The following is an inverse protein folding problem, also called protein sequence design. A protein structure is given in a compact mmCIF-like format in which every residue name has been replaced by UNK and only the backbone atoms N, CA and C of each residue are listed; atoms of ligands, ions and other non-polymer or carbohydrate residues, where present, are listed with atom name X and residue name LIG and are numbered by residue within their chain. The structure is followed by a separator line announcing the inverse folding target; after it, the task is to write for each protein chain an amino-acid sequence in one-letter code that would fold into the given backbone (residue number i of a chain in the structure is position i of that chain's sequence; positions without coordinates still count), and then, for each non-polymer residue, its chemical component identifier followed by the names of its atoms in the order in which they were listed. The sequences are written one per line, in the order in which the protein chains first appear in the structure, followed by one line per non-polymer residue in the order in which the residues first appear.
data_IF_037950092197
#
_entry.id   IF_037950092197
#
_cell.length_a   1.000
_cell.length_b   1.000
_cell.length_c   1.000
_cell.angle_alpha   90.00
_cell.angle_beta   90.00
_cell.angle_gamma   90.00
#
_symmetry.space_group_name_H-M   'P 1'
#
loop_
_entity.id
_entity.type
_entity.pdbx_description
1 polymer ?
#
# COMPACT_ATOMS: atom_id res chain seq x y z
N UNK A 1 3.85 11.05 -17.40
CA UNK A 1 2.86 12.09 -17.08
C UNK A 1 1.59 11.49 -16.37
N UNK A 2 1.04 10.98 -15.56
CA UNK A 2 -0.11 10.44 -15.00
C UNK A 2 -1.01 11.33 -14.95
N UNK A 3 -2.08 11.60 -15.46
CA UNK A 3 -3.58 12.13 -15.36
C UNK A 3 -4.01 12.13 -13.70
N UNK A 4 -3.32 12.48 -12.60
CA UNK A 4 -3.76 12.46 -11.38
C UNK A 4 -5.33 12.82 -11.50
N UNK A 5 -6.45 12.21 -11.83
CA UNK A 5 -7.42 12.85 -11.73
C UNK A 5 -8.29 12.72 -10.14
N UNK A 6 -8.90 13.73 -9.34
CA UNK A 6 -9.28 13.88 -8.51
C UNK A 6 -9.88 12.66 -7.68
N UNK A 7 -10.89 12.40 -8.49
CA UNK A 7 -11.62 10.95 -8.86
C UNK A 7 -11.24 9.90 -8.71
N UNK A 8 -9.57 9.54 -8.94
CA UNK A 8 -9.14 8.19 -9.11
C UNK A 8 -9.27 7.13 -7.98
N UNK A 9 -9.53 6.04 -8.19
CA UNK A 9 -9.26 4.96 -6.93
C UNK A 9 -7.89 4.96 -6.09
N UNK A 10 -7.42 5.35 -4.90
CA UNK A 10 -5.96 5.33 -4.58
C UNK A 10 -5.32 4.62 -4.91
N UNK A 11 -5.95 3.43 -4.51
CA UNK A 11 -5.21 2.41 -4.98
C UNK A 11 -4.27 2.16 -6.05
N UNK A 12 -4.62 3.16 -7.25
CA UNK A 12 -4.12 3.09 -8.79
C UNK A 12 -2.76 3.77 -8.17
N UNK A 13 -2.27 4.96 -7.28
CA UNK A 13 -1.28 5.37 -6.78
C UNK A 13 -0.24 4.15 -6.53
N UNK A 14 -0.56 3.21 -6.08
CA UNK A 14 0.77 1.79 -6.07
C UNK A 14 1.69 1.93 -7.29
N UNK A 15 0.60 1.89 -8.48
CA UNK A 15 0.84 1.77 -9.54
C UNK A 15 2.18 2.93 -9.90
N UNK A 16 2.50 3.63 -9.60
CA UNK A 16 3.23 4.90 -9.10
C UNK A 16 4.42 4.78 -8.51
N UNK A 17 5.59 3.76 -9.33
CA UNK A 17 6.91 2.95 -9.02
C UNK A 17 8.28 4.17 -8.28
N UNK A 18 7.30 5.52 -8.72
CA UNK A 18 8.57 6.43 -8.50
C UNK A 18 9.42 6.77 -7.16
N UNK A 19 9.25 5.65 -6.40
CA UNK A 19 9.77 5.80 -4.87
C UNK A 19 10.60 4.64 -4.55
N UNK A 20 11.01 3.25 -6.06
CA UNK A 20 11.66 2.51 -5.58
C UNK A 20 12.88 2.64 -6.16
N UNK A 21 13.60 2.41 -5.07
CA UNK A 21 15.61 2.15 -5.98
C UNK A 21 15.58 0.81 -6.13
N UNK A 22 14.73 -0.16 -5.99
CA UNK A 22 14.53 -1.50 -6.60
C UNK A 22 13.71 -2.14 -7.59
N UNK A 23 14.08 -2.49 -8.46
CA UNK A 23 13.07 -3.12 -9.78
C UNK A 23 12.95 -4.16 -8.73
N UNK A 24 11.28 -4.02 -9.21
CA UNK A 24 10.47 -5.36 -8.81
C UNK A 24 10.34 -6.68 -9.83
N UNK A 25 10.51 -7.76 -9.34
CA UNK A 25 9.91 -9.07 -10.67
C UNK A 25 9.26 -8.75 -11.25
N UNK A 26 8.89 -9.33 -12.66
CA UNK A 26 7.58 -8.96 -13.27
C UNK A 26 6.39 -9.27 -12.66
N UNK A 27 5.32 -8.88 -12.59
CA UNK A 27 3.87 -8.91 -12.32
C UNK A 27 3.53 -9.96 -12.82
N UNK A 28 2.68 -11.22 -11.99
CA UNK A 28 2.19 -12.53 -12.49
C UNK A 28 1.04 -11.94 -13.52
N UNK A 29 1.13 -12.97 -14.69
CA UNK A 29 -0.44 -12.82 -15.45
C UNK A 29 -1.52 -13.10 -14.77
N UNK A 30 -2.07 -12.40 -13.85
CA UNK A 30 -3.25 -12.28 -12.94
C UNK A 30 -4.64 -12.53 -13.73
N UNK A 31 -4.94 -13.50 -13.23
CA UNK A 31 -6.67 -13.62 -13.44
C UNK A 31 -7.10 -14.18 -14.94
N UNK A 32 -6.62 -15.73 -14.90
CA UNK A 32 -6.36 -16.16 -16.31
C UNK A 32 -7.97 -16.33 -16.34
N UNK A 33 -8.27 -16.41 -18.10
CA UNK A 33 -9.77 -16.91 -18.22
C UNK A 33 -10.67 -17.93 -17.72
N UNK A 34 -9.19 -18.95 -17.53
CA UNK A 34 -9.97 -20.21 -16.74
C UNK A 34 -10.59 -19.94 -15.25
N UNK A 35 -9.66 -18.98 -14.95
CA UNK A 35 -9.61 -18.92 -13.25
C UNK A 35 -11.47 -17.64 -13.19
N UNK A 36 -11.54 -16.64 -14.05
CA UNK A 36 -12.42 -16.03 -14.09
C UNK A 36 -13.65 -17.13 -14.38
N UNK A 37 -13.78 -17.58 -15.23
CA UNK A 37 -14.75 -18.58 -15.49
C UNK A 37 -15.15 -19.78 -13.89
N UNK A 38 -14.22 -20.12 -13.43
CA UNK A 38 -14.33 -20.80 -12.45
C UNK A 38 -14.88 -20.05 -11.02
N UNK A 39 -14.66 -19.05 -11.47
CA UNK A 39 -14.46 -17.91 -9.98
C UNK A 39 -16.66 -17.49 -10.54
N UNK A 40 -16.63 -17.01 -11.43
CA UNK A 40 -18.04 -16.72 -11.49
C UNK A 40 -19.33 -18.42 -11.79
N UNK A 41 -18.73 -19.47 -12.02
CA UNK A 41 -19.53 -20.19 -11.81
C UNK A 41 -19.77 -20.74 -9.95
N UNK A 42 -18.24 -20.58 -9.59
CA UNK A 42 -18.55 -20.60 -7.74
C UNK A 42 -19.80 -19.61 -7.18
N UNK A 43 -19.73 -18.35 -7.75
CA UNK A 43 -20.34 -17.62 -7.02
C UNK A 43 -21.72 -17.51 -7.78
N UNK A 44 -22.41 -18.24 -8.58
CA UNK A 44 -23.74 -18.53 -9.04
C UNK A 44 -24.23 -18.31 -10.11
N UNK A 45 -23.26 -17.12 -10.42
CA UNK A 45 -24.20 -16.31 -11.66
C UNK A 45 -24.63 -17.39 -12.83
N UNK A 46 -26.25 -17.13 -12.57
CA UNK A 46 -26.42 -17.66 -14.28
C UNK A 46 -26.74 -16.35 -15.19
N UNK A 47 -26.60 -15.10 -14.58
CA UNK A 47 -26.71 -13.91 -15.32
C UNK A 47 -24.95 -13.85 -16.26
N UNK A 48 -25.47 -13.68 -17.60
CA UNK A 48 -24.62 -12.85 -18.77
C UNK A 48 -23.44 -11.96 -18.00
N UNK A 49 -22.86 -12.39 -16.93
CA UNK A 49 -21.56 -10.78 -16.30
C UNK A 49 -20.75 -10.54 -17.39
N UNK A 50 -20.28 -9.74 -17.95
CA UNK A 50 -19.34 -9.26 -18.68
C UNK A 50 -17.86 -9.53 -17.56
N UNK A 51 -17.45 -10.70 -18.02
CA UNK A 51 -16.60 -11.69 -17.74
C UNK A 51 -15.03 -11.29 -18.02
N UNK A 52 -15.10 -10.01 -19.08
CA UNK A 52 -14.07 -9.46 -19.59
C UNK A 52 -13.63 -8.41 -19.28
N UNK A 53 -14.78 -7.28 -19.04
CA UNK A 53 -14.65 -6.40 -17.90
C UNK A 53 -14.19 -7.05 -16.29
N UNK A 54 -15.00 -7.99 -15.73
CA UNK A 54 -14.32 -8.49 -14.84
C UNK A 54 -13.11 -8.36 -14.36
N UNK A 55 -12.43 -9.26 -15.44
CA UNK A 55 -10.96 -9.42 -15.60
C UNK A 55 -10.56 -8.46 -15.36
N UNK A 56 -10.79 -7.74 -16.49
CA UNK A 56 -9.58 -6.46 -16.93
C UNK A 56 -9.47 -5.74 -15.12
N UNK A 57 -10.45 -5.90 -14.27
CA UNK A 57 -10.85 -4.89 -13.07
C UNK A 57 -9.84 -5.51 -12.47
N UNK A 58 -10.17 -6.84 -12.30
CA UNK A 58 -9.43 -7.73 -11.39
C UNK A 58 -8.23 -7.72 -11.26
N UNK A 59 -7.48 -7.62 -12.43
CA UNK A 59 -6.13 -7.70 -13.28
C UNK A 59 -5.36 -6.12 -12.62
N UNK A 60 -5.97 -5.25 -12.58
CA UNK A 60 -5.95 -3.95 -12.15
C UNK A 60 -5.60 -3.70 -10.86
N UNK A 61 -6.82 -4.05 -9.74
CA UNK A 61 -7.10 -4.41 -8.86
C UNK A 61 -5.48 -5.42 -8.00
N UNK A 62 -5.22 -6.56 -8.75
CA UNK A 62 -4.21 -7.50 -8.50
C UNK A 62 -2.74 -6.72 -8.92
N UNK A 63 -2.73 -5.98 -9.67
CA UNK A 63 -1.24 -5.23 -9.81
C UNK A 63 -1.02 -4.38 -9.17
N UNK A 64 -2.09 -3.54 -8.95
CA UNK A 64 -1.85 -2.20 -7.77
C UNK A 64 -1.41 -3.33 -6.60
N UNK A 65 -2.03 -3.76 -5.91
CA UNK A 65 -1.75 -4.88 -4.26
C UNK A 65 -0.62 -5.24 -4.52
N UNK A 66 -0.54 -5.99 -5.54
CA UNK A 66 0.85 -6.69 -5.54
C UNK A 66 2.24 -6.04 -5.47
N UNK A 67 2.20 -4.86 -6.34
CA UNK A 67 3.48 -3.73 -6.21
C UNK A 67 3.38 -3.60 -4.68
N UNK A 68 2.20 -2.88 -4.43
CA UNK A 68 1.96 -2.52 -2.84
C UNK A 68 3.11 -3.67 -1.82
N UNK A 69 2.68 -5.29 -1.95
CA UNK A 69 3.22 -6.05 -1.26
C UNK A 69 4.53 -6.19 -1.36
N UNK A 70 4.81 -6.38 -2.61
CA UNK A 70 6.09 -6.58 -3.05
C UNK A 70 6.93 -5.68 -2.56
N UNK A 71 6.50 -4.40 -2.92
CA UNK A 71 7.53 -3.06 -1.96
C UNK A 71 7.40 -2.81 -1.53
N UNK A 72 6.58 -3.08 -0.08
CA UNK A 72 6.16 -2.70 1.08
C UNK A 72 6.42 -4.20 1.89
N UNK A 73 6.99 -3.82 3.63
CA UNK A 73 7.73 -5.25 4.35
C UNK A 73 6.26 -5.47 4.85
N UNK A 74 5.27 -5.83 4.82
CA UNK A 74 3.67 -6.48 4.56
C UNK A 74 3.68 -8.03 5.21
N UNK A 75 4.74 -8.50 5.13
CA UNK A 75 4.49 -9.82 5.48
C UNK A 75 4.00 -10.52 4.98
N UNK A 76 3.36 -10.08 3.15
CA UNK A 76 2.36 -10.49 2.42
C UNK A 76 3.35 -11.36 1.17
N UNK A 77 2.78 -12.55 0.88
CA UNK A 77 3.65 -13.10 -0.49
C UNK A 77 5.12 -13.53 -0.04
N UNK A 78 6.07 -13.07 -1.19
CA UNK A 78 7.08 -12.80 -1.41
C UNK A 78 7.88 -11.29 -1.21
N UNK A 79 7.02 -10.83 -0.95
CA UNK A 79 7.12 -9.33 -0.30
C UNK A 79 8.60 -8.87 0.58
N UNK A 80 9.16 -8.22 0.56
CA UNK A 80 10.33 -7.81 1.65
C UNK A 80 10.00 -7.77 3.03
N UNK A 81 10.53 -9.37 3.17
CA UNK A 81 10.48 -9.89 4.75
C UNK A 81 10.97 -9.02 5.82
N UNK A 82 12.37 -8.16 5.35
CA UNK A 82 13.03 -7.91 6.00
C UNK A 82 13.51 -6.36 6.19
N UNK A 83 12.23 -5.31 5.82
CA UNK A 83 12.48 -4.05 6.35
C UNK A 83 11.45 -3.66 7.73
N UNK A 84 11.49 -4.48 8.49
CA UNK A 84 10.50 -4.05 9.92
C UNK A 84 10.61 -2.39 10.14
N UNK A 85 9.78 -2.03 10.59
CA UNK A 85 9.24 -1.01 11.14
C UNK A 85 10.69 0.00 11.98
N UNK A 86 11.52 -0.86 12.55
CA UNK A 86 12.62 -0.78 13.08
C UNK A 86 13.55 -0.42 12.32
N UNK A 87 14.10 -1.31 10.86
CA UNK A 87 15.13 -1.19 10.32
C UNK A 87 14.93 0.14 9.16
N UNK A 88 13.11 0.38 8.66
CA UNK A 88 13.05 1.76 8.09
C UNK A 88 13.15 2.84 8.69
N UNK A 89 12.87 2.70 10.22
CA UNK A 89 13.44 3.75 10.99
C UNK A 89 14.70 4.31 10.86
N UNK A 90 15.92 2.90 11.30
CA UNK A 90 16.86 3.19 10.97
C UNK A 90 17.65 3.75 9.94
N UNK A 91 16.92 3.69 8.50
CA UNK A 91 17.03 3.68 7.39
C UNK A 91 16.62 5.29 7.23
N UNK A 92 15.86 5.76 7.23
CA UNK A 92 15.24 7.24 7.49
C UNK A 92 16.28 7.83 8.61
N UNK A 93 16.54 7.41 9.89
CA UNK A 93 17.66 8.28 10.78
C UNK A 93 18.84 8.41 10.53
N UNK A 94 19.43 7.69 9.48
CA UNK A 94 20.90 7.38 8.92
C UNK A 94 20.85 8.20 8.24
N UNK A 95 20.12 8.09 6.80
CA UNK A 95 20.32 8.43 5.79
C UNK A 95 19.64 9.84 5.44
N UNK A 96 18.69 10.56 5.90
CA UNK A 96 17.99 11.74 6.08
C UNK A 96 18.01 12.64 7.26
N UNK A 97 17.42 11.85 8.63
CA UNK A 97 17.32 12.71 9.62
C UNK A 97 18.68 13.32 10.27
N UNK A 98 19.68 12.08 10.75
CA UNK A 98 20.61 12.93 10.82
C UNK A 98 21.69 13.66 10.23
N UNK A 99 21.80 13.27 8.42
CA UNK A 99 22.36 14.32 7.78
C UNK A 99 21.65 15.79 7.82
N UNK A 100 20.39 15.53 7.63
CA UNK A 100 19.63 17.13 7.91
C UNK A 100 19.49 17.94 9.04
N UNK A 101 19.92 17.03 10.04
CA UNK A 101 20.07 18.01 11.71
C UNK A 101 21.57 18.39 11.59
N UNK A 102 22.47 17.45 11.29
CA UNK A 102 23.89 18.16 11.12
C UNK A 102 24.32 19.60 10.25
N UNK A 103 23.50 19.26 9.15
CA UNK A 103 23.47 20.17 8.07
C UNK A 103 23.04 21.87 8.46
N UNK A 104 21.62 21.34 9.20
CA UNK A 104 20.91 22.50 10.06
C UNK A 104 21.89 23.22 10.64
N UNK A 105 22.46 22.17 11.63
CA UNK A 105 23.58 22.82 13.17
C UNK A 105 24.94 23.26 11.98
N UNK A 106 25.37 23.14 11.52
CA UNK A 106 26.23 23.36 10.46
C UNK A 106 25.82 24.97 10.37
N UNK A 107 24.66 25.11 9.40
CA UNK A 107 24.69 26.27 8.66
C UNK A 107 24.05 27.16 10.01
N UNK A 108 23.51 27.12 11.33
CA UNK A 108 23.31 27.95 12.41
C UNK A 108 24.43 28.90 12.21
N UNK A 109 23.22 29.77 13.05
CA UNK A 109 24.63 31.00 13.62
C UNK A 109 25.70 30.52 14.75
N UNK A 110 25.57 30.21 15.30
CA UNK A 110 26.09 29.32 16.25
C UNK A 110 27.75 28.82 15.71
N UNK A 111 27.68 28.08 14.30
CA UNK A 111 29.24 27.48 13.68
C UNK A 111 29.25 28.26 13.05
N UNK A 112 29.12 29.76 12.34
CA UNK A 112 29.15 30.20 11.00
C UNK A 112 30.93 30.43 11.30
N UNK A 113 31.61 30.61 11.96
CA UNK A 113 33.25 31.21 12.21
C UNK A 113 33.80 29.96 11.93
N UNK A 114 33.31 28.65 11.70
CA UNK A 114 33.73 27.42 11.29
C UNK A 114 33.50 26.93 10.00
N UNK A 115 32.58 27.57 9.36
CA UNK A 115 32.24 27.43 7.96
C UNK A 115 33.18 28.55 7.09
N UNK A 116 34.24 27.75 6.18
CA UNK A 116 35.16 28.66 5.00
C UNK A 116 34.15 29.70 4.55
N UNK A 117 34.44 30.90 4.45
CA UNK A 117 33.89 31.94 3.47
C UNK A 117 33.64 31.28 2.29
N UNK A 118 32.48 32.53 1.74
CA UNK A 118 32.28 31.76 0.10
C UNK A 118 33.39 32.29 -0.46
N UNK A 119 33.87 31.84 -1.64
CA UNK A 119 35.06 31.61 -2.55
C UNK A 119 34.79 32.84 -3.32
N UNK A 120 35.48 34.25 -3.13
CA UNK A 120 35.70 35.45 -4.21
C UNK A 120 36.48 34.79 -5.21
N UNK A 121 35.24 35.28 -6.39
CA UNK A 121 35.12 34.96 -7.61
C UNK A 121 34.11 34.07 -8.03
N UNK A 122 33.93 32.96 -6.89
CA UNK A 122 32.68 32.39 -7.54
C UNK A 122 31.78 32.39 -8.09
N UNK A 123 31.43 32.14 -9.28
CA UNK A 123 30.29 32.19 -10.45
C UNK A 123 28.91 32.45 -10.06
N UNK A 124 28.58 31.57 -9.28
CA UNK A 124 27.53 31.59 -8.17
C UNK A 124 27.04 32.22 -7.64
N UNK A 125 26.44 32.48 -7.08
CA UNK A 125 25.77 33.72 -5.56
C UNK A 125 26.10 32.48 -4.56
N UNK A 126 26.34 33.24 -3.28
CA UNK A 126 26.32 31.91 -2.17
C UNK A 126 24.59 32.23 -1.83
N UNK A 127 24.34 30.50 -1.62
CA UNK A 127 22.89 30.20 -1.19
C UNK A 127 22.64 30.78 -0.22
N UNK A 128 21.32 30.86 -0.24
CA UNK A 128 20.60 31.57 0.77
C UNK A 128 20.56 30.70 1.80
N UNK A 129 21.20 31.11 2.98
CA UNK A 129 21.13 30.34 4.70
C UNK A 129 20.07 29.98 4.96
N UNK A 130 19.30 31.19 5.34
CA UNK A 130 18.49 31.57 5.86
C UNK A 130 17.04 30.35 4.83
N UNK A 131 16.79 30.40 3.87
CA UNK A 131 15.89 29.62 3.13
C UNK A 131 16.25 28.20 3.38
N UNK A 132 17.74 27.60 3.47
CA UNK A 132 18.11 26.59 2.98
C UNK A 132 17.92 26.04 4.74
N UNK A 133 17.99 26.46 5.58
CA UNK A 133 18.03 25.88 7.09
C UNK A 133 16.90 25.99 7.49
N UNK A 134 15.25 26.74 6.81
CA UNK A 134 13.98 26.54 6.97
C UNK A 134 13.74 25.43 6.22
N UNK A 135 14.16 25.23 4.95
CA UNK A 135 13.99 23.85 4.35
C UNK A 135 14.64 22.83 4.96
N UNK A 136 15.19 22.44 5.74
CA UNK A 136 15.66 21.53 6.70
C UNK A 136 14.94 21.44 7.81
N UNK A 137 14.71 22.13 8.44
CA UNK A 137 14.18 22.26 9.83
C UNK A 137 12.42 21.50 8.83
N UNK A 138 11.90 21.92 8.06
CA UNK A 138 10.53 21.40 7.52
C UNK A 138 10.71 19.80 7.46
N UNK A 139 12.33 19.76 6.75
CA UNK A 139 12.17 18.37 6.72
C UNK A 139 12.35 17.39 8.05
N UNK A 140 13.50 17.83 8.74
CA UNK A 140 13.15 17.73 9.96
C UNK A 140 12.39 16.93 10.66
N UNK A 141 11.80 18.10 11.14
CA UNK A 141 9.84 17.82 11.24
C UNK A 141 9.18 16.83 10.76
N UNK A 142 8.59 16.69 9.24
CA UNK A 142 7.65 16.03 8.49
C UNK A 142 8.57 14.69 8.78
N UNK A 143 10.07 14.33 8.85
CA UNK A 143 10.48 13.14 8.91
C UNK A 143 10.01 12.77 10.59
N UNK A 144 10.33 13.61 11.75
CA UNK A 144 10.07 13.17 13.14
C UNK A 144 8.71 12.47 13.20
N UNK A 145 7.68 13.65 12.27
CA UNK A 145 6.08 13.21 12.15
C UNK A 145 5.75 11.39 11.57
N UNK A 146 6.99 11.35 10.70
CA UNK A 146 6.90 10.21 9.74
C UNK A 146 7.10 9.17 11.01
N UNK A 147 8.31 8.80 11.46
CA UNK A 147 8.90 8.03 12.74
C UNK A 147 7.68 8.07 13.96
N UNK A 148 7.05 9.20 14.08
CA UNK A 148 6.25 8.63 15.10
C UNK A 148 5.27 8.45 14.44
N UNK A 149 4.68 8.21 13.98
CA UNK A 149 3.30 7.51 13.04
C UNK A 149 3.65 6.08 12.55
N UNK A 150 5.18 5.82 12.47
CA UNK A 150 5.55 4.80 12.09
C UNK A 150 5.60 3.94 13.74
N UNK A 151 5.89 4.21 14.83
CA UNK A 151 6.39 3.83 16.13
C UNK A 151 4.69 3.67 16.86
N UNK A 152 3.01 4.46 16.36
CA UNK A 152 1.88 4.26 16.96
C UNK A 152 1.46 3.04 16.18
N UNK A 153 1.95 3.30 14.91
CA UNK A 153 1.62 1.29 14.10
C UNK A 153 2.30 0.02 14.58
N UNK A 154 3.81 0.08 15.27
CA UNK A 154 4.66 -0.68 15.51
C UNK A 154 4.18 -1.00 16.82
N UNK A 155 3.40 -0.48 17.62
CA UNK A 155 3.12 -1.35 18.87
C UNK A 155 1.78 -2.13 19.20
N UNK A 156 1.14 -1.84 18.11
CA UNK A 156 -0.52 -2.17 18.44
C UNK A 156 -0.46 -3.92 17.57
N UNK A 157 0.43 -4.75 17.23
CA UNK A 157 0.90 -5.62 16.37
C UNK A 157 -0.20 -5.60 15.12
N UNK A 158 1.15 -5.52 13.75
CA UNK A 158 0.94 -5.17 12.84
C UNK A 158 -0.57 -5.39 12.13
N UNK A 159 -0.78 -3.60 12.77
CA UNK A 159 -2.09 -3.24 12.45
C UNK A 159 -2.04 -2.92 10.65
N UNK A 160 -1.01 -2.52 10.17
CA UNK A 160 -0.28 -2.06 8.45
C UNK A 160 -0.38 -3.28 7.43
N UNK A 161 -0.77 -4.69 8.16
CA UNK A 161 -0.95 -5.98 7.63
C UNK A 161 -2.55 -5.99 7.19
N UNK A 162 -2.90 -5.64 8.60
CA UNK A 162 -4.26 -5.80 8.67
C UNK A 162 -5.46 -5.25 7.58
N UNK A 163 -4.99 -3.89 7.70
CA UNK A 163 -5.09 -2.20 7.16
C UNK A 163 -5.25 -2.65 5.76
N UNK A 164 -3.71 -3.34 5.28
CA UNK A 164 -3.85 -3.81 3.86
C UNK A 164 -4.48 -4.43 3.52
N UNK A 165 -4.98 -5.29 4.51
CA UNK A 165 -6.28 -6.59 4.25
C UNK A 165 -7.01 -6.05 3.84
N UNK A 166 -7.29 -5.17 5.06
CA UNK A 166 -8.99 -4.14 4.74
C UNK A 166 -9.75 -3.90 3.85
N UNK A 167 -8.66 -3.14 3.03
CA UNK A 167 -8.95 -1.83 2.37
C UNK A 167 -8.67 -2.92 1.03
N UNK A 168 -7.43 -3.57 0.60
CA UNK A 168 -8.01 -4.64 -0.57
C UNK A 168 -9.00 -5.50 -0.63
N UNK A 169 -9.71 -6.02 0.80
CA UNK A 169 -11.14 -6.64 0.91
C UNK A 169 -12.47 -5.61 0.84
N UNK A 170 -12.09 -4.23 0.78
CA UNK A 170 -12.84 -3.33 0.56
C UNK A 170 -13.17 -3.23 -0.63
N UNK A 171 -12.22 -3.37 -1.62
CA UNK A 171 -12.26 -2.87 -3.13
C UNK A 171 -12.53 -3.89 -3.98
N UNK A 172 -12.25 -4.83 -3.52
CA UNK A 172 -12.57 -6.85 -3.99
C UNK A 172 -14.80 -6.75 -3.49
N UNK A 173 -14.92 -6.47 -2.70
CA UNK A 173 -16.59 -6.23 -2.33
C UNK A 173 -16.95 -5.21 -3.42
N UNK A 174 -16.60 -4.39 -3.30
CA UNK A 174 -17.34 -3.30 -4.14
C UNK A 174 -17.09 -3.99 -5.76
N UNK A 175 -16.04 -4.60 -6.21
CA UNK A 175 -16.11 -5.37 -7.54
C UNK A 175 -17.19 -6.65 -7.39
N UNK A 176 -17.46 -7.25 -6.28
CA UNK A 176 -18.44 -7.93 -5.96
C UNK A 176 -19.49 -7.70 -5.89
N UNK A 177 -19.54 -6.84 -5.42
CA UNK A 177 -21.38 -5.86 -5.19
C UNK A 177 -21.95 -5.64 -6.51
N UNK A 178 -20.56 -5.06 -7.46
CA UNK A 178 -20.89 -5.00 -9.17
C UNK A 178 -21.16 -5.88 -10.09
N UNK A 179 -20.54 -7.01 -9.92
CA UNK A 179 -20.57 -8.24 -10.86
C UNK A 179 -21.61 -8.87 -10.50
N UNK A 180 -21.54 -9.35 -9.24
CA UNK A 180 -22.35 -10.32 -8.42
C UNK A 180 -23.91 -9.20 -7.42
N UNK A 181 -24.41 -8.40 -8.27
CA UNK A 181 -25.65 -7.86 -7.22
C UNK A 181 -26.53 -8.51 -6.76
N UNK A 182 -27.13 -10.00 -7.70
CA UNK A 182 -27.88 -10.51 -6.60
C UNK A 182 -27.48 -11.43 -5.20
N UNK A 183 -26.10 -11.12 -5.13
CA UNK A 183 -25.29 -12.39 -4.11
C UNK A 183 -25.05 -11.43 -2.85
N UNK A 184 -25.52 -11.64 -1.75
CA UNK A 184 -25.37 -10.58 -0.70
C UNK A 184 -23.66 -11.00 -0.32
N UNK A 185 -22.88 -9.87 -0.15
CA UNK A 185 -21.77 -9.54 0.10
C UNK A 185 -21.93 -9.67 2.06
N UNK A 186 -21.69 -11.19 2.55
CA UNK A 186 -21.86 -11.70 3.98
C UNK A 186 -20.85 -12.73 3.78
N UNK A 187 -20.43 -13.12 4.76
CA UNK A 187 -19.32 -14.38 5.43
C UNK A 187 -19.77 -15.62 5.36
N UNK A 188 -21.21 -15.50 5.30
CA UNK A 188 -22.83 -16.71 5.62
C UNK A 188 -22.51 -16.68 6.73
N UNK A 189 -23.84 -17.70 7.58
CA UNK A 189 -24.41 -17.94 8.71
C UNK A 189 -23.33 -19.23 8.83
N UNK A 190 -22.99 -19.25 10.85
CA UNK A 190 -22.08 -20.45 10.87
C UNK A 190 -22.91 -21.43 10.75
N UNK A 191 -23.02 -22.04 10.02
CA UNK A 191 -23.60 -23.73 9.46
C UNK A 191 -22.39 -24.53 9.89
N UNK A 192 -22.89 -25.47 10.68
CA UNK A 192 -22.33 -26.71 11.43
C UNK A 192 -21.87 -27.96 10.06
N UNK A 193 -21.84 -27.28 9.12
CA UNK A 193 -21.63 -28.40 8.01
C UNK A 193 -20.31 -27.60 7.92
N UNK A 194 -19.70 -28.62 7.08
CA UNK A 194 -18.04 -29.01 6.80
C UNK A 194 -17.57 -27.85 5.73
N UNK A 195 -18.94 -27.14 5.07
CA UNK A 195 -18.31 -26.98 3.63
C UNK A 195 -19.66 -25.08 3.81
N UNK A 196 -20.36 -24.58 4.25
CA UNK A 196 -20.42 -23.42 3.80
C UNK A 196 -19.67 -21.91 4.29
N UNK A 197 -18.70 -21.62 3.63
CA UNK A 197 -18.18 -20.26 3.22
C UNK A 197 -19.28 -19.81 2.56
N UNK A 198 -19.60 -18.53 2.42
CA UNK A 198 -20.66 -17.82 1.34
C UNK A 198 -19.60 -17.83 0.21
N UNK A 199 -20.48 -17.76 -1.09
CA UNK A 199 -20.38 -17.36 -2.35
C UNK A 199 -19.11 -16.00 -2.42
N UNK A 200 -19.64 -15.48 -1.40
CA UNK A 200 -18.75 -13.94 -1.38
C UNK A 200 -17.30 -14.39 -0.69
N UNK A 201 -17.11 -15.12 0.78
CA UNK A 201 -16.17 -15.51 0.87
C UNK A 201 -15.28 -16.38 0.14
N UNK A 202 -15.55 -17.40 -1.16
CA UNK A 202 -15.21 -18.16 -2.11
C UNK A 202 -14.73 -17.64 -2.99
N UNK A 203 -15.00 -16.39 -3.31
CA UNK A 203 -14.78 -15.23 -3.79
C UNK A 203 -13.48 -14.66 -3.56
N UNK A 204 -13.61 -13.77 -2.55
CA UNK A 204 -12.28 -13.54 -1.52
C UNK A 204 -11.61 -14.39 -1.77
N UNK A 205 -11.66 -15.68 -1.00
CA UNK A 205 -10.25 -16.44 -1.13
C UNK A 205 -10.09 -16.47 -2.79
N UNK A 206 -10.88 -16.75 -3.16
CA UNK A 206 -10.24 -17.06 -4.64
C UNK A 206 -9.57 -15.82 -5.30
N UNK A 207 -9.75 -14.37 -5.03
CA UNK A 207 -8.77 -13.47 -5.29
C UNK A 207 -7.44 -13.61 -4.71
N UNK A 208 -7.48 -13.83 -3.50
CA UNK A 208 -6.62 -13.35 -2.15
C UNK A 208 -5.55 -14.37 -2.50
N UNK A 209 -5.76 -16.02 -3.15
CA UNK A 209 -5.00 -16.78 -3.48
C UNK A 209 -4.61 -16.63 -5.01
N UNK A 210 -5.46 -15.83 -5.67
CA UNK A 210 -4.58 -15.33 -7.04
C UNK A 210 -3.54 -14.47 -7.15
N UNK A 211 -4.05 -13.48 -6.38
CA UNK A 211 -2.40 -12.46 -5.84
C UNK A 211 -1.68 -12.52 -5.16
N UNK A 212 -1.68 -13.66 -4.12
CA UNK A 212 -0.49 -13.60 -2.92
C UNK A 212 -0.32 -15.49 -2.59
N UNK A 213 -0.76 -16.28 -3.66
CA UNK A 213 -0.65 -17.48 -3.37
C UNK A 213 -1.15 -17.86 -1.97
N UNK A 214 -0.74 -19.21 -1.48
CA UNK A 214 -1.57 -20.15 -0.74
C UNK A 214 -1.09 -19.76 0.89
N UNK A 215 -0.14 -19.32 1.13
CA UNK A 215 -0.29 -18.54 2.47
C UNK A 215 -0.64 -17.51 2.94
N UNK A 216 -2.07 -16.59 1.95
CA UNK A 216 -2.44 -15.52 1.57
C UNK A 216 -3.84 -16.02 2.34
N UNK A 217 -4.52 -15.46 3.80
CA UNK A 217 -5.88 -15.87 4.13
C UNK A 217 -6.43 -14.16 4.47
N UNK A 218 -7.54 -14.02 4.52
CA UNK A 218 -8.44 -12.56 4.74
C UNK A 218 -9.00 -13.48 6.08
N UNK A 219 -8.83 -12.75 7.47
CA UNK A 219 -9.09 -13.01 8.34
C UNK A 219 -11.35 -12.92 8.47
N UNK A 220 -11.88 -13.64 9.49
CA UNK A 220 -13.31 -13.32 9.61
C UNK A 220 -13.31 -11.91 10.06
N UNK A 221 -12.65 -11.06 10.44
CA UNK A 221 -12.82 -9.42 11.15
C UNK A 221 -12.27 -8.55 10.04
N UNK A 222 -11.31 -9.41 9.08
CA UNK A 222 -11.19 -8.26 8.22
C UNK A 222 -12.09 -8.32 6.84
N UNK A 223 -13.01 -9.18 6.76
CA UNK A 223 -14.09 -9.33 6.22
C UNK A 223 -15.64 -8.82 6.17
N UNK A 224 -15.77 -9.09 7.49
CA UNK A 224 -16.38 -8.14 8.19
C UNK A 224 -16.47 -6.80 8.08
N UNK A 225 -15.40 -5.94 8.36
CA UNK A 225 -14.64 -4.71 8.15
C UNK A 225 -15.53 -3.75 6.82
N UNK A 226 -15.11 -4.73 6.00
CA UNK A 226 -15.26 -4.24 4.45
C UNK A 226 -16.87 -5.07 4.32
N UNK A 227 -17.50 -5.33 4.74
CA UNK A 227 -18.58 -5.40 4.60
C UNK A 227 -19.39 -4.55 4.74
N UNK A 228 -18.62 -3.56 6.07
CA UNK A 228 -19.62 -2.34 7.15
C UNK A 228 -19.59 -1.14 5.76
N UNK A 229 -20.49 -0.34 5.89
CA UNK A 229 -21.11 1.08 5.44
C UNK A 229 -19.86 1.86 5.42
N UNK A 230 -19.72 2.40 4.72
CA UNK A 230 -18.10 3.13 5.33
C UNK A 230 -18.91 4.47 6.29
N UNK A 231 -18.27 4.53 7.63
CA UNK A 231 -18.71 5.78 8.28
C UNK A 231 -19.06 6.53 7.62
N UNK A 232 -20.34 7.63 7.82
CA UNK A 232 -20.44 8.84 7.26
C UNK A 232 -19.82 9.91 8.14
#
# INVERSE_FOLDING_TARGET
MSDNSPNQPYYLKYLELGWLERQLPPAPDFFSEKLIDKICRRVGSEKKIDQMALAKELRVIAEAYWIAAMSSPLGIGDGPILQGSDVRKRTIQSSVLHPAQKLAAALSDENLALLSEWPDGAVSAPPDRKKLLRELELLVGRVTDLIAAMEGRTRRGSPLSNEFKIDLAEVLTEVFRQYFPDVPARRGGYDRTKTASSEYTKFMEACGLEIFGPSFSFSGQVLDAATLPPEK
#
